data_IF_252272697231
#
_entry.id   IF_252272697231
#
_cell.length_a   1.000
_cell.length_b   1.000
_cell.length_c   1.000
_cell.angle_alpha   90.00
_cell.angle_beta   90.00
_cell.angle_gamma   90.00
#
_symmetry.space_group_name_H-M   'P 1'
#
loop_
_entity.id
_entity.type
_entity.pdbx_description
1 polymer ?
#
# COMPACT_ATOMS: atom_id res chain seq x y z
N UNK A 1 -12.42 -2.20 -16.37
CA UNK A 1 -11.34 -3.26 -15.96
C UNK A 1 -10.18 -3.66 -17.16
N UNK A 2 -9.50 -4.22 -16.93
CA UNK A 2 -8.07 -4.23 -17.74
C UNK A 2 -7.66 -3.27 -18.74
N UNK A 3 -8.18 -2.03 -18.44
CA UNK A 3 -7.84 -1.07 -18.89
C UNK A 3 -6.51 -0.19 -18.14
N UNK A 4 -6.26 1.09 -18.57
CA UNK A 4 -4.95 2.06 -17.68
C UNK A 4 -5.80 2.38 -16.51
N UNK A 5 -5.34 2.63 -15.46
CA UNK A 5 -5.72 3.54 -14.24
C UNK A 5 -5.93 4.58 -14.48
N UNK A 6 -7.40 5.65 -14.69
CA UNK A 6 -7.65 6.68 -14.65
C UNK A 6 -7.63 6.87 -13.87
N UNK A 7 -7.11 8.83 -13.60
CA UNK A 7 -6.83 9.91 -12.79
C UNK A 7 -8.18 9.78 -11.94
N UNK A 8 -8.76 10.19 -10.57
CA UNK A 8 -9.77 10.37 -10.00
C UNK A 8 -10.10 11.42 -10.42
N UNK A 9 -11.68 11.45 -11.54
CA UNK A 9 -12.03 12.35 -11.70
C UNK A 9 -13.40 13.46 -10.70
N UNK A 10 -13.55 12.73 -9.69
CA UNK A 10 -14.49 13.10 -8.93
C UNK A 10 -13.84 13.11 -7.04
N UNK A 11 -12.95 13.59 -6.79
CA UNK A 11 -12.17 13.87 -5.68
C UNK A 11 -13.48 13.66 -4.35
N UNK A 12 -13.52 12.48 -3.45
CA UNK A 12 -14.73 12.65 -2.43
C UNK A 12 -14.75 13.97 -1.69
N UNK A 13 -15.99 13.96 -2.01
CA UNK A 13 -16.50 15.28 -0.69
C UNK A 13 -16.01 15.49 0.41
N UNK A 14 -15.55 15.98 1.09
CA UNK A 14 -15.50 16.21 2.68
C UNK A 14 -14.91 15.43 3.21
N UNK A 15 -14.80 15.58 4.59
CA UNK A 15 -13.39 14.32 5.38
C UNK A 15 -13.48 13.01 5.02
N UNK A 16 -12.89 12.09 4.56
CA UNK A 16 -12.23 11.08 4.87
C UNK A 16 -11.26 10.52 5.68
N UNK A 17 -12.06 9.12 6.13
CA UNK A 17 -11.58 8.62 7.67
C UNK A 17 -10.13 7.72 6.60
N UNK A 18 -8.84 7.75 7.14
CA UNK A 18 -7.95 6.94 6.29
C UNK A 18 -7.02 6.38 7.62
N UNK A 19 -7.68 6.24 8.47
CA UNK A 19 -6.70 5.15 9.88
C UNK A 19 -6.45 3.73 9.84
N UNK A 20 -7.61 2.78 8.66
CA UNK A 20 -7.17 1.46 8.07
C UNK A 20 -6.70 1.56 6.82
N UNK A 21 -5.76 0.27 6.63
CA UNK A 21 -5.68 0.12 5.26
C UNK A 21 -7.03 0.15 4.51
N UNK A 22 -7.02 0.25 2.88
CA UNK A 22 -7.86 0.16 1.76
C UNK A 22 -7.64 -1.38 1.60
N UNK A 23 -8.81 -2.12 0.49
CA UNK A 23 -8.52 -3.72 0.07
C UNK A 23 -7.30 -3.38 -0.69
N UNK A 24 -6.22 -5.08 -0.65
CA UNK A 24 -5.58 -5.64 -1.35
C UNK A 24 -6.23 -5.59 -2.98
N UNK A 25 -5.29 -5.95 -3.85
CA UNK A 25 -5.55 -6.13 -5.09
C UNK A 25 -6.13 -7.73 -5.09
N UNK A 26 -6.23 -8.22 -5.98
CA UNK A 26 -7.24 -9.84 -5.97
C UNK A 26 -6.07 -10.53 -6.11
N UNK A 27 -5.38 -11.51 -5.40
CA UNK A 27 -4.21 -12.49 -5.59
C UNK A 27 -4.37 -13.64 -5.23
N UNK A 28 -4.35 -14.82 -5.77
CA UNK A 28 -4.46 -16.02 -5.73
C UNK A 28 -3.74 -16.27 -4.43
N UNK A 29 -3.94 -17.49 -3.32
CA UNK A 29 -4.08 -18.04 -2.12
C UNK A 29 -2.15 -18.47 -2.52
N UNK A 30 -1.35 -18.11 -1.87
CA UNK A 30 0.28 -18.73 -1.94
C UNK A 30 -0.26 -19.72 -2.21
N UNK A 31 1.10 -20.57 -3.31
CA UNK A 31 1.42 -22.25 -2.89
C UNK A 31 1.95 -22.34 -1.53
N UNK A 32 2.22 -22.04 -0.50
CA UNK A 32 2.36 -22.12 0.63
C UNK A 32 1.38 -22.47 1.61
N UNK A 33 -0.11 -21.21 1.13
CA UNK A 33 -0.78 -21.57 1.62
C UNK A 33 -1.73 -22.73 1.24
N UNK A 34 -1.93 -23.06 0.41
CA UNK A 34 -2.47 -24.10 -0.30
C UNK A 34 -1.69 -25.46 -0.02
N UNK A 35 -0.63 -25.40 -0.13
CA UNK A 35 0.17 -26.54 0.92
C UNK A 35 0.03 -26.70 2.59
N UNK A 36 -0.64 -26.08 3.39
CA UNK A 36 -1.00 -25.39 4.28
C UNK A 36 0.56 -25.45 5.03
N UNK A 37 1.35 -24.83 4.93
CA UNK A 37 2.47 -24.38 5.33
C UNK A 37 2.49 -22.62 5.95
N UNK A 38 2.32 -23.05 7.43
CA UNK A 38 1.90 -21.25 7.82
C UNK A 38 3.65 -20.58 7.42
N UNK A 39 2.71 -19.77 6.14
CA UNK A 39 3.63 -18.63 5.68
C UNK A 39 3.29 -17.63 6.73
N UNK A 40 3.73 -17.04 7.99
CA UNK A 40 3.47 -16.26 9.07
C UNK A 40 2.09 -15.83 8.91
N UNK A 41 2.12 -15.06 9.96
CA UNK A 41 1.06 -14.15 10.43
C UNK A 41 0.52 -14.42 8.86
N UNK A 42 -1.12 -13.97 9.11
CA UNK A 42 -2.03 -14.29 7.21
C UNK A 42 -1.51 -13.22 6.35
N UNK A 43 -0.62 -13.63 5.81
CA UNK A 43 0.46 -12.60 5.03
C UNK A 43 -0.58 -12.00 3.69
N UNK A 44 -1.95 -12.05 4.06
CA UNK A 44 -3.00 -11.60 2.90
C UNK A 44 -4.04 -10.98 3.44
N UNK A 45 -4.25 -9.53 2.81
CA UNK A 45 -5.39 -9.45 3.74
C UNK A 45 -6.62 -9.91 3.21
N UNK A 46 -7.44 -10.09 4.27
CA UNK A 46 -8.83 -10.78 3.97
C UNK A 46 -9.96 -9.91 4.04
N UNK A 47 -9.68 -8.51 2.90
CA UNK A 47 -10.43 -7.53 2.55
C UNK A 47 -9.38 -7.07 0.98
N UNK A 48 -9.81 -8.45 -0.11
CA UNK A 48 -9.65 -8.12 -1.09
C UNK A 48 -10.26 -7.69 -2.61
N UNK A 49 -10.17 -6.98 -2.85
CA UNK A 49 -11.62 -6.06 -3.95
C UNK A 49 -10.64 -5.76 -5.34
N UNK A 50 -11.67 -5.69 -6.71
CA UNK A 50 -10.74 -5.00 -7.52
C UNK A 50 -10.48 -3.66 -7.32
N UNK A 51 -11.74 -2.96 -6.35
CA UNK A 51 -11.48 -1.59 -6.14
C UNK A 51 -10.73 -1.63 -4.92
N UNK A 52 -8.85 -1.57 -5.22
CA UNK A 52 -7.95 -1.94 -4.67
C UNK A 52 -6.77 -0.79 -4.94
N UNK A 53 -7.34 0.15 -5.62
CA UNK A 53 -6.08 1.42 -5.65
C UNK A 53 -6.08 2.23 -5.00
N UNK A 54 -5.83 2.27 -3.63
CA UNK A 54 -5.03 3.03 -2.04
C UNK A 54 -3.65 3.49 -2.67
N UNK A 55 -3.35 4.42 -1.75
CA UNK A 55 -2.13 4.96 -1.06
C UNK A 55 -2.25 4.76 0.33
N UNK A 56 -1.34 4.61 0.25
CA UNK A 56 -0.78 4.52 2.15
C UNK A 56 0.16 6.16 2.72
N UNK A 57 0.14 6.85 3.42
CA UNK A 57 1.13 7.97 3.24
C UNK A 57 1.50 8.07 5.01
N UNK A 58 2.79 7.68 5.47
CA UNK A 58 3.45 7.97 7.07
C UNK A 58 4.23 9.31 6.70
N UNK A 59 3.47 10.25 7.83
CA UNK A 59 4.58 11.46 7.74
C UNK A 59 5.15 11.83 9.07
N UNK A 60 6.24 12.38 9.43
CA UNK A 60 6.22 12.81 11.00
C UNK A 60 4.98 13.36 11.58
N UNK A 61 5.04 13.64 12.87
CA UNK A 61 3.60 14.01 13.57
C UNK A 61 4.06 15.94 13.76
N UNK A 62 3.03 16.41 13.45
CA UNK A 62 2.69 17.75 13.04
C UNK A 62 3.37 18.41 11.40
N UNK A 63 3.92 17.47 10.77
CA UNK A 63 4.36 18.00 9.65
C UNK A 63 3.64 18.73 8.82
N UNK A 64 3.87 20.47 8.26
CA UNK A 64 2.97 21.07 7.68
C UNK A 64 3.11 21.00 6.30
N UNK A 65 2.20 21.42 5.76
CA UNK A 65 1.72 21.62 4.14
C UNK A 65 3.06 21.90 3.58
N UNK A 66 3.18 23.12 3.63
CA UNK A 66 4.60 24.20 3.24
C UNK A 66 6.22 23.22 3.37
N UNK A 67 6.30 22.22 4.67
CA UNK A 67 7.31 21.38 4.49
C UNK A 67 8.00 20.12 3.40
N UNK A 68 8.84 20.74 3.41
CA UNK A 68 9.43 19.84 2.08
C UNK A 68 10.55 19.07 2.46
N UNK A 69 9.78 17.70 2.59
CA UNK A 69 10.32 16.55 2.89
C UNK A 69 10.78 15.44 1.60
N UNK A 70 11.48 15.03 1.96
CA UNK A 70 11.96 14.11 1.00
C UNK A 70 10.76 12.74 1.07
N UNK A 71 10.65 12.41 -0.18
CA UNK A 71 9.55 11.23 -0.16
C UNK A 71 9.96 9.66 -0.75
N UNK A 72 9.80 8.86 -0.14
CA UNK A 72 10.74 7.35 0.01
C UNK A 72 9.12 6.68 -0.24
N UNK A 73 9.10 6.19 -2.22
CA UNK A 73 7.79 5.57 -2.34
C UNK A 73 8.64 4.32 -2.82
N UNK A 74 8.03 3.42 -1.86
CA UNK A 74 7.92 1.71 -2.08
C UNK A 74 7.02 1.29 -2.55
N UNK A 75 7.77 0.04 -4.11
CA UNK A 75 6.61 -0.82 -4.22
C UNK A 75 6.81 -1.63 -4.23
N UNK A 76 6.09 -2.80 -3.78
CA UNK A 76 5.81 -3.90 -2.77
C UNK A 76 6.34 -4.95 -4.24
N UNK A 77 6.98 -5.79 -4.60
CA UNK A 77 7.31 -7.57 -4.78
C UNK A 77 6.45 -8.14 -4.44
N UNK A 78 6.92 -9.34 -5.59
CA UNK A 78 6.00 -10.35 -5.19
C UNK A 78 5.48 -11.18 -6.75
N UNK A 79 6.17 -10.99 -7.99
CA UNK A 79 6.32 -11.81 -8.91
C UNK A 79 5.23 -11.25 -9.94
N UNK A 80 4.27 -10.20 -9.51
CA UNK A 80 3.53 -9.49 -10.20
C UNK A 80 2.05 -10.31 -10.38
N UNK A 81 2.08 -11.45 -9.19
CA UNK A 81 0.86 -12.43 -8.90
C UNK A 81 0.72 -12.14 -7.35
N UNK A 82 1.10 -11.65 -6.34
CA UNK A 82 1.39 -11.66 -5.31
C UNK A 82 1.48 -9.73 -4.56
N UNK A 83 1.83 -9.47 -3.23
CA UNK A 83 2.55 -8.97 -2.55
C UNK A 83 1.10 -7.55 -2.50
N UNK A 84 0.98 -6.47 -1.81
CA UNK A 84 0.31 -5.30 -1.54
C UNK A 84 0.84 -4.10 -1.12
N UNK A 85 0.72 -2.86 -0.91
CA UNK A 85 0.94 -1.31 -0.17
C UNK A 85 0.65 -1.55 1.61
N UNK A 86 -0.29 -2.70 1.68
CA UNK A 86 -0.64 -2.73 3.33
C UNK A 86 0.51 -3.62 3.92
N UNK A 87 1.26 -4.99 3.24
CA UNK A 87 2.45 -5.43 3.74
C UNK A 87 3.39 -4.49 4.88
N UNK A 88 3.79 -3.86 4.12
CA UNK A 88 5.23 -2.77 4.56
C UNK A 88 4.53 -1.39 5.70
N UNK A 89 4.29 -1.42 6.78
CA UNK A 89 3.82 -0.36 7.82
C UNK A 89 4.87 0.93 7.86
N UNK A 90 4.62 1.97 7.18
CA UNK A 90 5.98 3.05 7.41
C UNK A 90 6.49 3.30 8.76
N UNK A 91 5.47 3.03 9.66
CA UNK A 91 5.45 3.57 11.63
C UNK A 91 7.08 3.58 11.41
N UNK A 92 7.93 2.43 11.42
CA UNK A 92 8.84 2.26 12.78
C UNK A 92 9.84 3.42 11.76
N UNK A 93 10.40 3.20 10.20
CA UNK A 93 10.80 3.73 9.39
C UNK A 93 10.55 5.33 9.38
N UNK A 94 9.09 5.86 9.61
CA UNK A 94 9.12 7.21 9.71
C UNK A 94 9.81 7.85 11.14
N UNK A 95 9.41 6.74 12.14
CA UNK A 95 10.18 7.24 13.69
C UNK A 95 11.65 6.98 13.61
N UNK A 96 12.37 6.45 12.91
CA UNK A 96 13.60 6.92 12.56
C UNK A 96 14.29 7.48 12.38
N UNK A 97 13.70 7.91 10.49
CA UNK A 97 13.85 9.29 10.15
C UNK A 97 14.30 10.50 10.79
N UNK A 98 12.88 10.59 12.15
CA UNK A 98 13.06 11.48 12.70
C UNK A 98 14.10 11.30 13.79
N UNK A 99 14.22 10.34 14.26
CA UNK A 99 15.57 10.12 15.46
C UNK A 99 16.68 10.39 14.96
N UNK A 100 16.90 10.36 13.59
CA UNK A 100 18.40 10.20 12.63
C UNK A 100 17.91 11.58 12.65
N UNK A 101 17.21 12.69 12.18
CA UNK A 101 17.42 13.88 12.06
C UNK A 101 17.54 14.10 10.31
N UNK A 102 16.76 13.08 9.91
CA UNK A 102 16.93 13.04 8.09
C UNK A 102 15.28 12.32 8.42
N UNK A 103 14.07 13.74 8.32
CA UNK A 103 12.62 13.14 8.21
C UNK A 103 12.36 12.97 7.11
N UNK A 104 11.24 11.32 6.62
CA UNK A 104 10.76 11.59 5.22
C UNK A 104 9.69 11.01 5.57
N UNK A 105 8.88 11.66 4.27
CA UNK A 105 7.43 11.14 4.01
C UNK A 105 7.78 9.39 3.52
N UNK A 106 6.99 8.57 4.19
CA UNK A 106 7.27 6.98 3.39
C UNK A 106 5.56 6.98 2.95
N UNK A 107 5.31 6.40 1.36
CA UNK A 107 4.56 6.09 0.80
C UNK A 107 4.71 4.45 0.44
N UNK A 108 3.59 4.07 0.35
CA UNK A 108 3.36 2.62 -0.29
C UNK A 108 1.52 3.04 -0.87
N UNK A 109 1.92 2.37 -1.77
CA UNK A 109 0.55 1.87 -2.90
C UNK A 109 -0.09 0.93 -3.58
N UNK A 110 -1.28 -0.12 -3.51
CA UNK A 110 -1.15 -0.90 -4.39
C UNK A 110 -1.28 -0.85 -6.31
N UNK A 111 -1.17 -2.06 -6.64
CA UNK A 111 -1.26 -1.88 -8.16
C UNK A 111 -1.89 -3.08 -8.66
N UNK A 112 -2.63 -2.87 -9.61
CA UNK A 112 -3.35 -4.59 -10.15
C UNK A 112 -2.26 -5.33 -10.53
N UNK A 113 -2.46 -6.41 -10.00
CA UNK A 113 -1.56 -7.93 -10.31
C UNK A 113 -2.32 -9.19 -11.20
N UNK A 114 -1.35 -9.92 -11.53
CA UNK A 114 -2.23 -11.12 -11.82
C UNK A 114 -2.98 -10.87 -13.40
N UNK A 115 -3.72 -11.38 -13.59
CA UNK A 115 -4.82 -11.45 -14.71
C UNK A 115 -5.36 -9.63 -14.56
N UNK A 116 -5.45 -9.21 -13.56
CA UNK A 116 -6.12 -7.77 -13.61
C UNK A 116 -5.29 -6.78 -14.15
N UNK A 117 -3.63 -7.54 -13.80
CA UNK A 117 -2.67 -6.16 -13.97
C UNK A 117 -1.96 -6.24 -15.59
N UNK A 118 -1.63 -7.56 -16.09
CA UNK A 118 -0.29 -8.02 -16.68
C UNK A 118 -1.23 -8.72 -18.12
N UNK A 119 -2.33 -8.27 -18.69
CA UNK A 119 -3.09 -8.77 -19.89
C UNK A 119 -3.28 -7.69 -20.64
#
# INVERSE_FOLDING_TARGET
RFTPAAPISNAPEGLQTAFAFGADCPQLPTILGTAGIPAGPPLRGANQSEDCLFVNVWRPAGTLAKEKLPILVYIYGGGYFAGSGSEWNGTSLVRRSVATKKPVIYITFNYRIGVLGFV
#
